data_IF_957641087720
#
_entry.id   IF_957641087720
#
_cell.length_a   1.000
_cell.length_b   1.000
_cell.length_c   1.000
_cell.angle_alpha   90.00
_cell.angle_beta   90.00
_cell.angle_gamma   90.00
#
_symmetry.space_group_name_H-M   'P 1'
#
loop_
_entity.id
_entity.type
_entity.pdbx_description
1 polymer ?
#
# COMPACT_ATOMS: atom_id res chain seq x y z
N UNK A 1 14.09 6.92 -7.02
CA UNK A 1 14.01 7.85 -5.88
C UNK A 1 12.99 7.50 -4.94
N UNK A 2 13.58 7.68 -3.44
CA UNK A 2 12.68 7.67 -2.67
C UNK A 2 11.79 9.30 -2.19
N UNK A 3 10.56 8.97 -2.22
CA UNK A 3 10.30 10.39 -1.84
C UNK A 3 8.78 10.44 -1.13
N UNK A 4 8.44 11.18 -0.36
CA UNK A 4 6.89 10.89 0.62
C UNK A 4 6.63 12.55 0.23
N UNK A 5 5.37 12.60 0.11
CA UNK A 5 4.53 14.08 -0.24
C UNK A 5 3.04 14.10 0.48
N UNK A 6 2.84 14.68 1.63
CA UNK A 6 1.66 15.03 2.20
C UNK A 6 0.57 16.06 0.95
N UNK A 7 -0.58 14.94 0.42
CA UNK A 7 -1.40 15.52 -0.89
C UNK A 7 -2.65 16.60 -0.21
N UNK A 8 -3.04 15.78 0.76
CA UNK A 8 -4.37 16.57 1.64
C UNK A 8 -4.04 16.48 3.19
N UNK A 9 -5.06 17.26 4.21
CA UNK A 9 -4.55 17.09 5.42
C UNK A 9 -6.19 17.54 5.77
N UNK A 10 -6.36 16.95 6.97
CA UNK A 10 -7.59 17.37 8.25
C UNK A 10 -7.41 17.00 9.65
N UNK A 11 -6.87 18.07 10.03
CA UNK A 11 -6.70 18.16 11.38
C UNK A 11 -5.25 17.71 11.56
N UNK A 12 -4.66 16.23 12.13
CA UNK A 12 -3.57 16.01 12.06
C UNK A 12 -3.70 14.52 11.17
N UNK A 13 -4.83 14.24 10.27
CA UNK A 13 -4.64 13.16 9.34
C UNK A 13 -3.85 13.50 8.27
N UNK A 14 -3.25 12.53 7.51
CA UNK A 14 -2.51 13.01 6.22
C UNK A 14 -2.66 12.03 5.15
N UNK A 15 -3.52 12.51 4.11
CA UNK A 15 -3.28 11.85 2.82
C UNK A 15 -2.05 12.00 1.91
N UNK A 16 -0.89 10.85 1.74
CA UNK A 16 0.42 11.11 1.33
C UNK A 16 0.62 10.15 0.13
N UNK A 17 1.58 10.61 -0.77
CA UNK A 17 2.15 9.49 -1.66
C UNK A 17 3.53 9.73 -1.78
N UNK A 18 3.97 8.35 -1.44
CA UNK A 18 4.62 7.64 -1.29
C UNK A 18 5.52 7.15 -2.79
N UNK A 19 6.37 7.86 -2.94
CA UNK A 19 7.53 7.18 -4.45
C UNK A 19 8.23 6.29 -4.20
N UNK A 20 7.90 5.12 -4.52
CA UNK A 20 9.36 4.08 -4.27
C UNK A 20 9.66 3.59 -5.80
N UNK A 21 10.77 2.64 -5.96
CA UNK A 21 11.47 2.59 -7.29
C UNK A 21 10.54 1.80 -8.02
N UNK A 22 9.46 1.39 -7.48
CA UNK A 22 8.76 0.26 -8.30
C UNK A 22 7.04 0.72 -8.20
N UNK A 23 6.91 1.96 -7.92
CA UNK A 23 5.75 2.39 -7.81
C UNK A 23 5.18 3.80 -7.07
N UNK A 24 3.98 4.03 -6.88
CA UNK A 24 3.43 5.29 -6.14
C UNK A 24 2.36 4.41 -5.14
N UNK A 25 2.60 5.02 -3.79
CA UNK A 25 1.48 4.11 -3.13
C UNK A 25 0.87 5.58 -2.54
N UNK A 26 -0.72 5.66 -1.97
CA UNK A 26 -1.58 6.52 -1.50
C UNK A 26 -1.29 6.04 -0.22
N UNK A 27 -1.06 6.51 1.03
CA UNK A 27 -1.24 6.94 2.25
C UNK A 27 -2.58 7.17 2.74
N UNK A 28 -3.19 6.98 3.86
CA UNK A 28 -2.96 5.65 4.92
C UNK A 28 -3.39 4.36 3.93
N UNK A 29 -2.38 3.32 3.70
CA UNK A 29 -2.43 1.94 2.88
C UNK A 29 -2.11 1.09 4.40
N UNK A 30 -3.10 -0.16 3.94
CA UNK A 30 -2.95 -1.40 5.39
C UNK A 30 -2.30 -2.53 3.64
N UNK A 31 -1.12 -2.68 4.27
CA UNK A 31 -0.44 -3.90 3.19
C UNK A 31 -0.71 -5.40 4.30
N UNK A 32 -0.88 -6.29 3.32
CA UNK A 32 -1.24 -7.72 4.17
C UNK A 32 0.03 -7.94 4.29
N UNK A 33 0.24 -9.05 5.25
CA UNK A 33 1.45 -9.80 5.21
C UNK A 33 1.78 -11.24 4.46
N UNK A 34 2.68 -11.60 3.64
CA UNK A 34 2.25 -12.62 2.55
C UNK A 34 3.88 -13.63 3.69
N UNK A 35 3.10 -14.78 4.13
CA UNK A 35 4.10 -15.75 4.64
C UNK A 35 4.98 -16.77 3.31
N UNK A 36 6.14 -16.79 2.88
CA UNK A 36 6.49 -17.72 2.20
C UNK A 36 6.57 -19.23 2.23
N UNK A 37 6.48 -19.19 3.19
CA UNK A 37 6.29 -20.65 3.69
C UNK A 37 4.89 -21.45 3.69
N UNK A 38 4.00 -20.82 3.89
CA UNK A 38 2.58 -20.92 4.32
C UNK A 38 1.53 -19.65 3.61
N UNK A 39 1.22 -19.67 2.14
CA UNK A 39 0.59 -18.96 1.49
C UNK A 39 -1.70 -19.33 1.68
N UNK A 40 -1.95 -19.46 2.72
CA UNK A 40 -3.29 -19.25 2.79
C UNK A 40 -3.91 -18.81 2.04
N UNK A 41 -3.87 -17.32 1.77
CA UNK A 41 -4.25 -16.40 0.37
C UNK A 41 -3.01 -16.45 -0.36
N UNK A 42 -3.21 -16.42 -1.69
CA UNK A 42 -1.83 -15.91 -2.49
C UNK A 42 -1.66 -14.32 -3.36
N UNK A 43 -0.61 -14.05 -2.97
CA UNK A 43 -0.79 -12.57 -3.62
C UNK A 43 -1.71 -11.88 -4.73
N UNK A 44 -1.95 -12.32 -5.58
CA UNK A 44 -2.73 -12.84 -6.85
C UNK A 44 -4.17 -12.56 -6.28
N UNK A 45 -4.66 -13.54 -5.28
CA UNK A 45 -6.17 -13.56 -4.96
C UNK A 45 -6.01 -11.96 -4.29
N UNK A 46 -5.23 -11.71 -3.40
CA UNK A 46 -5.29 -10.50 -2.57
C UNK A 46 -5.52 -9.20 -3.71
N UNK A 47 -5.09 -9.14 -4.63
CA UNK A 47 -5.07 -8.48 -5.63
C UNK A 47 -6.79 -8.16 -6.15
N UNK A 48 -6.86 -9.09 -6.58
CA UNK A 48 -7.92 -9.35 -7.56
C UNK A 48 -9.27 -10.00 -6.96
N UNK A 49 -9.23 -10.68 -5.92
CA UNK A 49 -10.17 -11.26 -5.22
C UNK A 49 -10.89 -9.97 -4.01
N UNK A 50 -9.56 -9.47 -3.04
CA UNK A 50 -9.53 -8.75 -2.10
C UNK A 50 -9.34 -7.00 -2.49
N UNK A 51 -9.11 -6.60 -3.57
CA UNK A 51 -8.88 -5.43 -4.09
C UNK A 51 -7.44 -4.81 -3.12
N UNK A 52 -7.05 -5.62 -2.55
CA UNK A 52 -5.75 -4.96 -1.86
C UNK A 52 -4.88 -4.08 -3.10
N UNK A 53 -4.66 -3.06 -3.06
CA UNK A 53 -3.91 -2.43 -3.83
C UNK A 53 -2.90 -1.44 -3.06
N UNK A 54 -1.31 -1.32 -3.82
CA UNK A 54 -1.18 -0.39 -3.41
C UNK A 54 -1.18 1.25 -4.26
#
# INVERSE_FOLDING_TARGET
MFSFEVRNRDLLARIGRLKTKSGVVETPVYLPVINPSKQQVTPRELREVFKCEA
#
